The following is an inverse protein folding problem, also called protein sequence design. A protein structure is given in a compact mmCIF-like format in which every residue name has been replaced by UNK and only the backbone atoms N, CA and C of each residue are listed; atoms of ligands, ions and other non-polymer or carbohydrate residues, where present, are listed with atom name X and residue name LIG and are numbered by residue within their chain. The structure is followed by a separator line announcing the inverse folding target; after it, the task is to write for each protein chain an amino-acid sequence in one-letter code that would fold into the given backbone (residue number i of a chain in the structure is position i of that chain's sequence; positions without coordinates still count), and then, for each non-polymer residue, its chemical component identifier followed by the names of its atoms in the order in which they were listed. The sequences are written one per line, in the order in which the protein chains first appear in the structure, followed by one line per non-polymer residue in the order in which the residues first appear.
data_IF_423650544532
#
_entry.id   IF_423650544532
#
_cell.length_a   1.000
_cell.length_b   1.000
_cell.length_c   1.000
_cell.angle_alpha   90.00
_cell.angle_beta   90.00
_cell.angle_gamma   90.00
#
_symmetry.space_group_name_H-M   'P 1'
#
loop_
_entity.id
_entity.type
_entity.pdbx_description
1 polymer ?
#
# COMPACT_ATOMS: atom_id res chain seq x y z
N UNK A 1 21.55 -40.86 20.30
CA UNK A 1 22.66 -40.26 20.83
C UNK A 1 22.28 -38.63 20.35
N UNK A 2 22.24 -37.54 20.82
CA UNK A 2 21.00 -36.52 20.59
C UNK A 2 22.30 -35.66 19.41
N UNK A 3 21.80 -35.22 18.70
CA UNK A 3 21.86 -33.73 17.92
C UNK A 3 21.71 -32.45 18.64
N UNK A 4 23.10 -31.81 18.97
CA UNK A 4 23.65 -30.73 19.33
C UNK A 4 23.32 -29.47 18.23
N UNK A 5 23.16 -28.80 19.51
CA UNK A 5 22.82 -27.16 17.85
C UNK A 5 24.28 -27.12 17.49
N UNK A 6 24.19 -26.53 16.18
CA UNK A 6 25.17 -26.37 15.37
C UNK A 6 25.94 -24.82 16.20
N UNK A 7 26.99 -24.38 16.52
CA UNK A 7 27.73 -23.30 16.93
C UNK A 7 27.23 -22.07 16.78
N UNK A 8 26.87 -22.07 15.66
CA UNK A 8 26.02 -20.96 14.65
C UNK A 8 24.71 -20.39 15.37
N UNK A 9 23.51 -21.27 15.52
CA UNK A 9 22.49 -21.53 16.17
C UNK A 9 22.71 -21.47 18.26
N UNK A 10 24.15 -21.65 18.51
CA UNK A 10 24.21 -21.02 19.72
C UNK A 10 24.53 -19.74 20.06
N UNK A 11 25.46 -19.42 19.01
CA UNK A 11 26.25 -17.95 18.90
C UNK A 11 24.61 -17.06 18.89
N UNK A 12 23.42 -17.54 17.79
CA UNK A 12 22.23 -17.10 17.94
C UNK A 12 21.46 -17.15 19.03
N UNK A 13 21.30 -17.47 20.07
CA UNK A 13 21.04 -17.68 21.70
C UNK A 13 20.07 -18.66 21.39
N UNK A 14 20.08 -19.77 20.66
CA UNK A 14 19.07 -20.80 20.94
C UNK A 14 19.41 -22.40 21.57
N UNK A 15 18.72 -22.63 22.70
CA UNK A 15 19.22 -23.80 23.48
C UNK A 15 18.36 -25.18 23.67
N UNK A 16 18.59 -26.31 23.50
CA UNK A 16 17.48 -27.28 23.58
C UNK A 16 17.70 -27.74 24.99
N UNK A 17 16.26 -27.92 25.14
CA UNK A 17 16.09 -28.26 26.39
C UNK A 17 14.68 -29.45 26.40
N UNK A 18 14.27 -30.50 27.20
CA UNK A 18 13.70 -31.52 27.38
C UNK A 18 12.14 -31.07 27.91
N UNK A 19 11.38 -31.39 27.47
CA UNK A 19 9.93 -30.98 28.10
C UNK A 19 9.48 -32.21 28.94
N UNK A 20 9.84 -32.33 29.87
CA UNK A 20 8.67 -33.75 30.78
C UNK A 20 7.42 -33.76 30.51
N UNK A 21 6.93 -32.81 30.05
CA UNK A 21 5.17 -33.05 29.83
C UNK A 21 4.96 -33.61 28.45
N UNK A 22 5.79 -33.01 27.08
CA UNK A 22 5.39 -33.68 26.14
C UNK A 22 6.43 -34.75 25.50
N UNK A 23 7.49 -34.99 26.51
CA UNK A 23 8.38 -36.27 26.31
C UNK A 23 8.82 -36.10 25.09
N UNK A 24 9.45 -34.72 24.84
CA UNK A 24 10.18 -34.65 23.68
C UNK A 24 11.49 -33.26 23.68
N UNK A 25 12.05 -33.32 23.37
CA UNK A 25 13.12 -31.81 23.17
C UNK A 25 12.41 -30.56 22.38
N UNK A 26 12.51 -29.24 22.93
CA UNK A 26 12.28 -28.17 22.22
C UNK A 26 13.35 -27.44 22.48
N UNK A 27 13.29 -26.34 21.41
CA UNK A 27 14.32 -25.08 21.55
C UNK A 27 13.54 -23.97 21.58
N UNK A 28 14.74 -23.66 22.48
CA UNK A 28 14.25 -21.87 23.46
C UNK A 28 15.52 -21.19 23.21
N UNK A 29 15.59 -19.91 22.39
CA UNK A 29 16.02 -18.80 22.02
C UNK A 29 15.66 -17.47 23.50
N UNK A 30 17.09 -17.66 23.94
CA UNK A 30 17.44 -16.64 25.19
C UNK A 30 17.05 -15.19 24.98
N UNK A 31 17.68 -14.78 23.45
CA UNK A 31 17.65 -13.52 23.19
C UNK A 31 16.09 -13.06 22.83
N UNK A 32 15.35 -13.60 22.06
CA UNK A 32 13.91 -13.01 21.34
C UNK A 32 12.95 -13.48 22.42
N UNK A 33 13.55 -14.88 23.35
CA UNK A 33 12.05 -15.49 24.01
C UNK A 33 11.38 -16.69 23.88
N UNK A 34 11.87 -17.08 22.11
CA UNK A 34 10.80 -17.74 21.38
C UNK A 34 11.16 -19.39 22.04
N UNK A 35 10.04 -20.06 21.95
CA UNK A 35 10.27 -21.71 21.84
C UNK A 35 9.68 -22.35 20.48
N UNK A 36 10.59 -22.98 19.98
CA UNK A 36 10.03 -24.18 18.66
C UNK A 36 10.56 -25.83 19.16
N UNK A 37 9.16 -26.36 18.76
CA UNK A 37 9.52 -27.99 18.77
C UNK A 37 10.37 -28.36 17.40
N UNK A 38 10.60 -27.97 17.00
CA UNK A 38 11.48 -28.26 15.50
C UNK A 38 12.64 -27.71 15.77
N UNK A 39 13.45 -28.24 15.03
CA UNK A 39 15.23 -27.49 15.26
C UNK A 39 15.25 -26.34 13.99
N UNK A 40 15.68 -24.61 15.03
CA UNK A 40 15.82 -23.76 13.90
C UNK A 40 16.27 -23.93 13.07
N UNK A 41 16.03 -23.56 11.75
CA UNK A 41 16.87 -23.82 9.80
C UNK A 41 16.02 -25.03 9.45
N UNK A 42 16.00 -26.26 10.04
CA UNK A 42 15.16 -27.17 9.41
C UNK A 42 14.04 -27.59 8.46
N UNK A 43 13.45 -26.06 8.02
CA UNK A 43 12.01 -26.15 7.55
C UNK A 43 12.61 -26.61 6.15
N UNK A 44 11.87 -27.96 5.36
CA UNK A 44 12.08 -28.82 4.16
C UNK A 44 11.78 -27.07 2.94
N UNK A 45 11.90 -27.30 2.18
CA UNK A 45 11.31 -26.04 1.04
C UNK A 45 10.55 -27.25 0.63
N UNK A 46 8.99 -26.40 0.62
CA UNK A 46 7.94 -27.32 0.02
C UNK A 46 8.21 -26.65 -1.33
N UNK A 47 8.11 -27.37 -2.42
CA UNK A 47 8.05 -26.50 -4.02
C UNK A 47 6.35 -26.89 -4.43
N UNK A 48 5.80 -26.83 -3.98
CA UNK A 48 4.01 -26.89 -3.74
C UNK A 48 3.33 -25.43 -3.05
N UNK A 49 4.73 -24.22 -2.45
CA UNK A 49 4.09 -23.03 -2.10
C UNK A 49 4.71 -22.22 -3.12
N UNK A 50 5.35 -22.28 -4.30
CA UNK A 50 5.94 -21.13 -4.84
C UNK A 50 5.42 -19.78 -5.73
N UNK A 51 4.92 -19.19 -5.28
CA UNK A 51 4.20 -18.29 -6.15
C UNK A 51 4.83 -17.59 -7.32
N UNK A 52 6.10 -18.36 -7.91
CA UNK A 52 6.76 -17.64 -8.89
C UNK A 52 7.12 -18.87 -10.22
N UNK A 53 6.98 -20.43 -9.58
CA UNK A 53 6.93 -21.06 -10.69
C UNK A 53 8.86 -20.98 -11.40
N UNK A 54 9.28 -20.91 -11.20
CA UNK A 54 10.37 -20.62 -12.45
C UNK A 54 11.52 -21.94 -12.11
N UNK A 55 11.35 -23.57 -11.53
CA UNK A 55 11.53 -24.53 -11.29
C UNK A 55 11.42 -25.73 -11.75
N UNK A 56 12.11 -25.82 -13.52
CA UNK A 56 12.02 -27.14 -14.07
C UNK A 56 13.43 -27.12 -14.60
N UNK A 57 13.33 -28.23 -14.38
CA UNK A 57 15.04 -29.00 -14.43
C UNK A 57 15.70 -29.01 -15.51
N UNK A 58 17.07 -29.24 -15.90
CA UNK A 58 17.52 -29.78 -16.43
C UNK A 58 17.70 -30.41 -17.99
N UNK A 59 18.79 -29.78 -18.59
CA UNK A 59 19.29 -30.01 -19.85
C UNK A 59 21.16 -29.86 -20.26
N UNK A 60 21.92 -30.86 -19.90
CA UNK A 60 23.61 -30.77 -20.31
C UNK A 60 23.82 -30.68 -21.32
N UNK A 61 24.54 -30.41 -22.32
CA UNK A 61 25.50 -30.72 -23.25
C UNK A 61 26.51 -30.19 -23.40
N UNK A 62 27.91 -30.48 -23.64
CA UNK A 62 28.90 -29.85 -23.50
C UNK A 62 29.73 -29.12 -24.90
N UNK A 63 30.80 -28.72 -24.62
CA UNK A 63 31.90 -28.38 -25.53
C UNK A 63 32.07 -27.35 -26.97
N UNK A 64 32.62 -26.14 -27.23
CA UNK A 64 34.57 -26.13 -26.55
C UNK A 64 35.10 -25.08 -26.19
N UNK A 65 36.29 -24.74 -26.22
CA UNK A 65 37.03 -23.58 -25.84
C UNK A 65 37.53 -22.38 -27.48
N UNK A 66 37.30 -21.38 -26.92
CA UNK A 66 38.87 -20.63 -27.91
C UNK A 66 38.24 -19.43 -28.68
N UNK A 67 38.13 -18.24 -28.27
CA UNK A 67 39.19 -17.24 -29.23
C UNK A 67 39.31 -15.96 -28.55
N UNK A 68 40.66 -15.43 -28.00
CA UNK A 68 40.79 -13.92 -28.16
C UNK A 68 40.75 -13.59 -29.42
N UNK A 69 40.24 -12.29 -29.12
CA UNK A 69 41.00 -10.81 -29.67
C UNK A 69 40.16 -9.65 -29.46
N UNK A 70 40.94 -8.60 -28.64
CA UNK A 70 40.87 -7.38 -28.96
C UNK A 70 39.65 -6.41 -29.69
N UNK A 71 39.40 -5.35 -28.24
CA UNK A 71 38.92 -4.01 -29.08
C UNK A 71 39.04 -3.07 -27.65
N UNK A 72 40.11 -2.38 -27.89
CA UNK A 72 40.68 -1.08 -27.19
C UNK A 72 39.79 0.11 -26.90
N UNK A 73 39.89 0.64 -25.82
CA UNK A 73 39.37 2.02 -25.05
C UNK A 73 38.09 3.12 -25.58
N UNK A 74 37.51 3.00 -24.82
CA UNK A 74 36.59 4.49 -24.22
C UNK A 74 36.23 4.72 -22.50
N UNK A 75 37.69 5.03 -22.10
CA UNK A 75 37.11 5.96 -20.71
C UNK A 75 35.98 7.02 -20.80
N UNK A 76 35.72 7.52 -19.57
CA UNK A 76 35.11 8.19 -19.41
C UNK A 76 33.31 7.93 -19.09
N UNK A 77 32.92 7.07 -18.57
CA UNK A 77 31.72 7.00 -17.81
C UNK A 77 32.10 6.51 -16.43
N UNK A 78 31.16 7.11 -15.64
CA UNK A 78 31.40 6.47 -14.11
C UNK A 78 30.72 5.26 -13.78
N UNK A 79 31.60 4.15 -13.83
CA UNK A 79 31.44 2.73 -13.49
C UNK A 79 29.77 2.48 -12.54
N UNK A 80 28.94 1.52 -13.09
CA UNK A 80 27.91 1.66 -12.36
C UNK A 80 28.09 0.62 -11.10
N UNK A 81 27.47 0.98 -9.83
CA UNK A 81 27.31 -0.31 -8.82
C UNK A 81 26.56 -1.65 -9.19
N UNK A 82 26.28 -1.65 -10.12
CA UNK A 82 25.77 -3.13 -10.66
C UNK A 82 26.69 -4.06 -10.87
N UNK A 83 27.76 -3.62 -11.70
CA UNK A 83 29.00 -4.28 -12.06
C UNK A 83 29.95 -4.50 -11.38
N UNK A 84 29.99 -3.90 -9.94
CA UNK A 84 31.04 -4.21 -8.33
C UNK A 84 30.42 -5.35 -8.01
N UNK A 85 29.18 -5.79 -7.77
CA UNK A 85 28.48 -6.81 -7.25
C UNK A 85 28.86 -8.09 -7.66
N UNK A 86 30.36 -8.30 -8.37
CA UNK A 86 30.42 -9.43 -8.72
C UNK A 86 31.72 -10.22 -7.16
N UNK A 87 31.27 -10.94 -6.33
CA UNK A 87 31.78 -11.80 -5.91
C UNK A 87 31.10 -13.30 -5.61
N UNK A 88 31.38 -14.48 -6.78
CA UNK A 88 31.01 -15.59 -6.48
C UNK A 88 31.74 -16.57 -5.22
N UNK A 89 31.15 -17.25 -4.49
CA UNK A 89 31.86 -17.80 -3.34
C UNK A 89 32.82 -19.10 -3.97
N UNK A 90 32.88 -19.88 -5.37
CA UNK A 90 33.12 -20.72 -5.68
C UNK A 90 34.30 -20.66 -6.15
N UNK A 91 35.14 -19.82 -6.32
CA UNK A 91 36.55 -20.58 -7.60
C UNK A 91 37.67 -19.55 -6.26
N UNK A 92 38.02 -20.93 -5.57
CA UNK A 92 39.82 -20.84 -5.40
C UNK A 92 40.51 -21.25 -6.02
N UNK A 93 41.06 -20.49 -6.79
CA UNK A 93 42.83 -20.94 -7.32
C UNK A 93 43.39 -19.56 -8.16
N UNK A 94 44.46 -19.31 -7.29
CA UNK A 94 45.19 -18.10 -7.73
C UNK A 94 44.96 -17.63 -8.96
N UNK A 95 45.01 -15.84 -8.54
CA UNK A 95 46.24 -15.15 -8.92
C UNK A 95 46.05 -13.14 -8.41
N UNK A 96 47.63 -13.24 -8.22
CA UNK A 96 47.74 -11.76 -7.51
C UNK A 96 47.18 -10.77 -8.20
N UNK A 97 46.78 -9.63 -7.29
CA UNK A 97 46.54 -8.41 -7.82
C UNK A 97 45.12 -7.40 -8.19
N UNK A 98 45.07 -6.95 -6.33
CA UNK A 98 44.25 -5.81 -7.09
C UNK A 98 42.68 -5.88 -5.82
N UNK A 99 43.22 -6.40 -5.30
CA UNK A 99 42.00 -6.58 -3.81
C UNK A 99 41.68 -5.16 -3.39
N UNK A 100 40.08 -4.78 -3.93
CA UNK A 100 39.77 -4.01 -3.49
C UNK A 100 39.20 -3.66 -1.76
N UNK A 101 38.94 -2.78 -1.22
CA UNK A 101 38.84 -2.42 0.06
C UNK A 101 38.14 -3.51 0.35
N UNK A 102 37.88 -3.91 1.67
CA UNK A 102 36.81 -5.34 2.02
C UNK A 102 35.59 -4.31 2.53
N UNK A 103 34.29 -4.41 1.82
CA UNK A 103 33.23 -3.95 1.77
C UNK A 103 32.98 -4.41 3.45
N UNK A 104 32.95 -3.19 4.03
CA UNK A 104 32.96 -2.81 5.55
C UNK A 104 31.32 -3.46 6.08
N UNK A 105 30.89 -4.83 6.66
CA UNK A 105 29.79 -5.28 7.42
C UNK A 105 29.36 -4.46 7.97
N UNK A 106 28.29 -3.51 7.50
CA UNK A 106 27.33 -2.94 7.56
C UNK A 106 26.14 -3.81 8.37
N UNK A 107 25.81 -3.77 9.81
CA UNK A 107 25.23 -4.33 10.62
C UNK A 107 24.80 -3.28 11.30
N UNK A 108 23.37 -3.41 10.33
CA UNK A 108 22.59 -2.56 11.01
C UNK A 108 21.80 -3.16 12.15
N UNK A 109 21.34 -2.58 12.92
CA UNK A 109 20.29 -3.39 14.37
C UNK A 109 18.82 -3.21 13.55
N UNK A 110 18.39 -4.38 14.02
CA UNK A 110 16.91 -4.46 13.46
C UNK A 110 16.73 -5.65 12.31
N UNK A 111 15.54 -5.73 12.64
CA UNK A 111 14.67 -6.98 11.58
C UNK A 111 15.18 -6.80 10.07
N UNK A 112 16.35 -6.26 9.81
CA UNK A 112 16.59 -6.64 8.15
C UNK A 112 17.89 -6.99 8.17
N UNK A 113 18.19 -7.93 7.07
CA UNK A 113 19.51 -8.16 6.56
C UNK A 113 19.75 -7.47 5.33
N UNK A 114 20.66 -6.96 5.31
CA UNK A 114 20.77 -5.62 4.07
C UNK A 114 22.14 -6.09 3.46
N UNK A 115 22.66 -7.54 3.90
CA UNK A 115 23.86 -7.79 3.38
C UNK A 115 23.33 -8.82 1.66
N UNK A 116 22.14 -9.19 2.25
CA UNK A 116 21.54 -10.12 1.08
C UNK A 116 21.09 -9.73 -0.52
N UNK A 117 22.01 -9.80 -1.10
CA UNK A 117 21.86 -9.82 -2.79
C UNK A 117 20.87 -9.78 -3.52
N UNK A 118 20.36 -9.08 -4.53
CA UNK A 118 19.07 -9.44 -5.15
C UNK A 118 19.98 -10.39 -6.12
N UNK A 119 18.30 -11.71 -6.48
CA UNK A 119 18.43 -12.62 -7.87
C UNK A 119 17.43 -12.15 -8.37
N UNK A 120 16.62 -10.78 -8.50
CA UNK A 120 15.80 -10.62 -9.41
C UNK A 120 16.54 -9.96 -10.39
N UNK A 121 15.79 -10.85 -11.90
CA UNK A 121 16.36 -10.23 -12.93
C UNK A 121 14.97 -9.51 -14.04
N UNK A 122 15.74 -8.10 -14.49
CA UNK A 122 14.40 -7.52 -15.18
C UNK A 122 15.50 -7.22 -16.18
N UNK A 123 14.31 -6.81 -17.55
CA UNK A 123 14.88 -6.23 -18.52
C UNK A 123 15.14 -4.94 -18.18
N UNK A 124 16.35 -4.31 -18.82
CA UNK A 124 17.00 -3.00 -18.57
C UNK A 124 15.55 -1.47 -19.14
N UNK A 125 15.31 -0.94 -18.35
CA UNK A 125 14.28 -0.37 -18.35
C UNK A 125 14.71 1.49 -18.40
N UNK A 126 14.26 2.43 -18.75
CA UNK A 126 14.45 3.92 -18.70
C UNK A 126 14.28 4.33 -17.33
N UNK A 127 14.59 4.95 -17.00
CA UNK A 127 14.92 6.10 -16.00
C UNK A 127 13.30 6.21 -15.91
N UNK A 128 12.69 7.00 -14.81
CA UNK A 128 11.76 7.33 -14.43
C UNK A 128 11.72 8.83 -14.72
N UNK A 129 10.57 9.18 -15.60
CA UNK A 129 9.99 10.93 -15.75
C UNK A 129 9.58 11.72 -14.49
N UNK A 130 9.52 11.08 -13.51
CA UNK A 130 8.78 12.13 -12.37
C UNK A 130 10.12 12.33 -11.85
N UNK A 131 10.07 13.72 -11.39
CA UNK A 131 10.97 14.61 -10.70
C UNK A 131 11.27 14.05 -9.61
N UNK A 132 12.83 14.18 -9.04
CA UNK A 132 13.32 13.81 -7.59
C UNK A 132 12.38 14.10 -6.63
N UNK A 133 12.25 13.97 -5.81
CA UNK A 133 11.46 14.30 -4.09
C UNK A 133 11.96 15.40 -3.75
N UNK A 134 11.19 16.47 -4.02
CA UNK A 134 11.40 17.54 -2.52
C UNK A 134 11.07 18.41 -1.71
N UNK A 135 11.75 18.44 -0.70
CA UNK A 135 10.75 18.59 0.65
C UNK A 135 9.65 19.79 0.46
N UNK A 136 9.88 20.98 0.13
CA UNK A 136 8.85 21.96 -0.34
C UNK A 136 7.50 21.33 -1.11
N UNK A 137 7.50 20.35 -2.31
CA UNK A 137 6.97 19.75 -2.98
C UNK A 137 6.05 19.01 -2.16
N UNK A 138 6.92 17.89 -1.38
CA UNK A 138 5.79 17.09 -0.83
C UNK A 138 5.20 17.55 0.38
N UNK A 139 5.43 18.41 0.71
CA UNK A 139 4.93 19.38 1.96
C UNK A 139 3.47 20.34 1.31
N UNK A 140 3.64 21.01 -0.20
CA UNK A 140 2.52 21.03 -0.88
C UNK A 140 1.55 19.55 -1.24
N UNK A 141 1.93 18.45 -1.56
CA UNK A 141 0.81 16.88 -1.96
C UNK A 141 0.83 16.67 -0.88
N UNK A 142 1.10 17.17 0.88
CA UNK A 142 0.46 16.18 2.00
C UNK A 142 -0.82 17.46 2.11
N UNK A 143 -0.76 18.46 2.43
CA UNK A 143 -1.37 19.44 2.39
C UNK A 143 -2.57 19.10 1.47
N UNK A 144 -2.59 18.81 0.42
CA UNK A 144 -3.42 18.89 -1.01
C UNK A 144 -4.04 17.48 -0.43
N UNK A 145 -3.47 16.80 0.00
CA UNK A 145 -4.03 15.30 -0.03
C UNK A 145 -4.80 15.00 1.12
N UNK A 146 -4.24 16.07 2.41
CA UNK A 146 -5.37 15.74 3.72
C UNK A 146 -6.61 16.91 3.03
N UNK A 147 -5.88 18.29 2.67
CA UNK A 147 -7.86 18.92 1.96
C UNK A 147 -8.49 17.79 1.39
N UNK A 148 -7.97 17.27 0.65
CA UNK A 148 -8.66 16.14 -0.39
C UNK A 148 -9.77 14.90 0.76
N UNK A 149 -9.06 14.51 1.39
CA UNK A 149 -9.23 13.68 2.53
C UNK A 149 -10.06 14.13 3.51
N UNK A 150 -10.13 15.77 3.82
CA UNK A 150 -11.04 16.56 4.55
C UNK A 150 -12.93 16.45 3.59
N UNK A 151 -12.54 17.12 2.42
CA UNK A 151 -13.37 17.24 1.50
C UNK A 151 -14.00 16.04 1.33
N UNK A 152 -13.37 14.58 1.29
CA UNK A 152 -13.85 13.10 1.30
C UNK A 152 -14.98 13.25 2.18
N UNK A 153 -14.62 13.01 3.57
CA UNK A 153 -15.47 13.37 4.50
C UNK A 153 -16.61 13.77 4.55
N UNK A 154 -16.16 15.63 4.68
CA UNK A 154 -17.00 16.61 4.31
C UNK A 154 -18.22 15.88 3.45
N UNK A 155 -18.33 15.23 2.19
CA UNK A 155 -18.97 15.51 0.90
C UNK A 155 -19.99 13.70 1.56
N UNK A 156 -19.42 12.99 1.97
CA UNK A 156 -20.26 11.64 2.85
C UNK A 156 -20.89 12.31 4.02
N UNK A 157 -20.75 13.48 4.71
CA UNK A 157 -21.54 14.03 6.22
C UNK A 157 -22.60 14.79 4.61
N UNK A 158 -22.29 15.55 4.46
CA UNK A 158 -22.82 16.60 3.98
C UNK A 158 -23.96 16.03 2.72
N UNK A 159 -23.83 15.34 2.03
CA UNK A 159 -24.30 14.31 1.17
C UNK A 159 -25.31 13.33 1.56
N UNK A 160 -24.51 12.13 2.16
CA UNK A 160 -25.40 11.31 2.10
C UNK A 160 -25.66 10.64 3.33
N UNK A 161 -25.48 11.55 4.83
CA UNK A 161 -25.33 11.84 6.27
C UNK A 161 -24.73 10.38 6.56
N UNK A 162 -23.64 10.08 6.29
CA UNK A 162 -23.28 9.08 6.73
C UNK A 162 -21.43 9.13 6.95
N UNK A 163 -21.07 9.06 8.08
CA UNK A 163 -19.25 8.88 8.23
C UNK A 163 -18.67 8.58 7.45
N UNK A 164 -17.40 8.94 6.38
CA UNK A 164 -16.61 8.42 5.38
C UNK A 164 -16.09 6.76 6.21
N UNK A 165 -16.73 5.81 5.16
CA UNK A 165 -16.16 4.50 5.12
C UNK A 165 -14.27 4.59 6.00
N UNK A 166 -14.49 3.67 7.09
CA UNK A 166 -13.16 3.56 7.34
C UNK A 166 -12.09 3.01 6.66
N UNK A 167 -10.65 3.75 6.20
CA UNK A 167 -9.93 3.51 5.26
C UNK A 167 -10.28 3.44 4.11
N UNK A 168 -11.44 4.22 3.16
CA UNK A 168 -11.56 3.73 1.67
C UNK A 168 -11.03 4.93 1.02
N UNK A 169 -10.71 5.74 1.85
CA UNK A 169 -9.70 6.83 0.62
C UNK A 169 -8.31 6.44 0.57
N UNK A 170 -8.03 5.53 1.63
CA UNK A 170 -6.52 4.79 1.50
C UNK A 170 -6.75 3.49 0.52
N UNK A 171 -8.20 2.94 0.68
CA UNK A 171 -7.99 1.63 -0.40
C UNK A 171 -8.56 2.58 -1.89
N UNK A 172 -9.34 3.49 -1.88
CA UNK A 172 -9.27 4.28 -3.45
C UNK A 172 -8.11 4.50 -3.91
N UNK A 173 -7.21 5.60 -3.50
CA UNK A 173 -6.05 5.67 -3.58
C UNK A 173 -5.49 4.82 -4.46
N UNK A 174 -5.09 3.58 -3.66
CA UNK A 174 -4.28 2.29 -4.13
C UNK A 174 -4.92 1.31 -5.42
N UNK A 175 -6.76 1.44 -5.39
CA UNK A 175 -7.56 1.04 -6.35
C UNK A 175 -7.10 2.06 -7.73
N UNK A 176 -7.39 3.08 -7.76
CA UNK A 176 -6.84 4.35 -8.38
C UNK A 176 -5.92 4.69 -9.30
N UNK A 177 -4.63 3.58 -8.01
CA UNK A 177 -2.75 3.52 -8.80
C UNK A 177 -2.70 2.55 -9.58
N UNK A 178 -3.60 1.78 -9.52
CA UNK A 178 -3.84 0.36 -10.28
C UNK A 178 -4.06 0.62 -11.78
N UNK A 179 -4.87 1.60 -12.45
CA UNK A 179 -5.06 1.83 -13.60
C UNK A 179 -4.51 3.33 -13.90
N UNK A 180 -4.14 4.22 -12.89
CA UNK A 180 -3.93 5.75 -12.91
C UNK A 180 -2.51 6.03 -14.37
N UNK A 181 -3.07 6.50 -15.53
CA UNK A 181 -2.06 7.27 -16.48
C UNK A 181 -1.28 8.25 -15.85
N UNK A 182 -1.66 8.93 -14.63
CA UNK A 182 -1.22 9.94 -14.46
C UNK A 182 0.04 10.19 -14.17
N UNK A 183 0.38 11.22 -13.56
CA UNK A 183 1.89 12.23 -13.21
C UNK A 183 2.41 12.58 -11.77
N UNK A 184 1.36 12.06 -11.21
CA UNK A 184 1.78 12.45 -9.78
C UNK A 184 1.69 11.43 -8.74
N UNK A 185 2.68 10.59 -7.95
CA UNK A 185 3.11 9.04 -7.23
C UNK A 185 1.87 8.71 -6.55
N UNK A 186 1.28 9.98 -5.87
CA UNK A 186 0.18 9.55 -5.11
C UNK A 186 -1.28 10.08 -5.41
N UNK A 187 -1.58 10.93 -5.90
CA UNK A 187 -2.87 11.30 -6.47
C UNK A 187 -3.18 10.54 -7.74
N UNK A 188 -3.97 10.40 -7.59
CA UNK A 188 -4.66 9.59 -9.48
C UNK A 188 -4.83 11.14 -9.99
N UNK A 189 -5.15 10.97 -11.48
CA UNK A 189 -5.16 12.17 -12.23
C UNK A 189 -5.33 11.87 -13.86
N UNK A 190 -5.55 10.58 -14.33
CA UNK A 190 -5.71 9.70 -15.63
C UNK A 190 -6.24 8.50 -15.34
N UNK A 191 -7.59 8.26 -14.55
CA UNK A 191 -8.14 7.07 -14.47
C UNK A 191 -9.25 6.81 -15.68
N UNK A 192 -9.33 5.77 -16.38
CA UNK A 192 -11.10 5.25 -16.43
C UNK A 192 -11.14 3.82 -16.49
N UNK A 193 -12.41 3.57 -15.82
CA UNK A 193 -13.06 4.71 -15.56
C UNK A 193 -12.82 5.76 -14.47
N UNK A 194 -13.31 6.91 -14.17
CA UNK A 194 -13.22 8.10 -13.28
C UNK A 194 -13.96 7.61 -12.28
N UNK A 195 -15.41 7.08 -11.87
CA UNK A 195 -15.67 6.63 -10.53
C UNK A 195 -14.69 5.40 -10.32
N UNK A 196 -14.52 5.33 -9.41
CA UNK A 196 -13.94 3.85 -8.63
C UNK A 196 -15.00 2.98 -7.80
N UNK A 197 -15.05 1.70 -7.90
CA UNK A 197 -16.06 0.87 -7.78
C UNK A 197 -15.53 0.60 -6.72
N UNK A 198 -14.26 0.88 -5.75
CA UNK A 198 -14.58 0.65 -4.65
C UNK A 198 -14.70 1.62 -3.68
N UNK A 199 -15.00 2.99 -4.06
CA UNK A 199 -15.25 4.21 -3.35
C UNK A 199 -16.90 3.67 -3.44
N UNK A 200 -16.86 3.67 -4.22
CA UNK A 200 -19.03 3.24 -4.38
C UNK A 200 -19.10 2.59 -3.70
N UNK A 201 -18.94 1.43 -3.61
CA UNK A 201 -19.51 0.23 -2.76
C UNK A 201 -19.41 0.56 -1.61
N UNK A 202 -17.84 0.83 -0.70
CA UNK A 202 -18.21 1.36 0.25
C UNK A 202 -19.16 2.64 0.98
N UNK A 203 -19.20 3.33 0.27
CA UNK A 203 -20.18 4.38 0.28
C UNK A 203 -21.44 3.48 0.51
N UNK A 204 -21.62 3.09 -0.54
CA UNK A 204 -22.96 2.54 -0.89
C UNK A 204 -23.46 1.19 0.65
N UNK A 205 -22.84 0.81 1.15
CA UNK A 205 -22.44 0.24 1.80
C UNK A 205 -23.12 0.41 3.29
N UNK A 206 -22.62 1.86 3.81
CA UNK A 206 -22.97 2.00 4.81
C UNK A 206 -24.40 3.38 4.71
N UNK A 207 -24.65 3.74 3.41
CA UNK A 207 -26.65 4.37 3.17
C UNK A 207 -27.11 2.97 3.76
N UNK A 208 -28.32 3.42 4.25
CA UNK A 208 -28.44 4.76 5.07
C UNK A 208 -28.15 5.17 6.82
N UNK A 209 -27.57 4.23 6.75
CA UNK A 209 -26.77 3.66 8.08
C UNK A 209 -25.66 2.67 8.43
N UNK A 210 -24.51 3.02 8.91
CA UNK A 210 -23.70 2.19 8.97
C UNK A 210 -24.03 1.05 10.12
N UNK A 211 -24.75 -0.56 9.54
CA UNK A 211 -24.44 -1.62 10.69
C UNK A 211 -23.84 -2.07 11.24
N UNK A 212 -23.54 -2.41 12.67
CA UNK A 212 -22.67 -2.53 13.49
C UNK A 212 -23.84 -4.26 13.96
N UNK A 213 -22.82 -5.18 14.34
CA UNK A 213 -23.47 -6.10 15.33
C UNK A 213 -23.75 -5.54 16.70
N UNK A 214 -24.87 -5.89 16.85
CA UNK A 214 -25.41 -5.16 18.26
C UNK A 214 -24.69 -5.45 19.54
N UNK A 215 -24.61 -5.55 20.44
CA UNK A 215 -23.70 -5.94 21.61
C UNK A 215 -25.00 -6.84 22.66
N UNK A 216 -26.27 -5.62 22.61
CA UNK A 216 -27.31 -5.96 23.60
C UNK A 216 -28.26 -6.04 22.74
N UNK A 217 -29.78 -6.91 22.94
CA UNK A 217 -30.79 -6.94 22.33
C UNK A 217 -31.46 -5.23 22.22
N UNK A 218 -31.28 -4.63 23.43
CA UNK A 218 -31.42 -3.03 23.51
C UNK A 218 -30.94 -2.16 22.10
N UNK A 219 -29.76 -2.76 22.27
CA UNK A 219 -28.79 -2.30 20.79
C UNK A 219 -29.02 -2.03 19.12
N UNK A 220 -29.57 -3.98 19.35
CA UNK A 220 -30.75 -4.16 18.53
C UNK A 220 -31.77 -3.51 18.06
N UNK A 221 -32.83 -3.59 18.90
CA UNK A 221 -33.76 -2.32 18.99
C UNK A 221 -33.59 -1.00 18.18
N UNK A 222 -32.46 -0.24 18.99
CA UNK A 222 -32.49 0.71 18.52
C UNK A 222 -31.58 0.77 16.93
N UNK A 223 -30.97 0.27 16.44
CA UNK A 223 -30.19 -0.31 15.55
C UNK A 223 -31.38 -0.12 14.54
N UNK A 224 -32.49 -1.15 14.48
CA UNK A 224 -33.32 -1.19 13.77
C UNK A 224 -34.16 -0.08 13.78
N UNK A 225 -34.36 0.51 14.57
CA UNK A 225 -35.33 1.99 14.55
C UNK A 225 -34.62 2.88 13.81
N UNK A 226 -33.69 3.20 13.77
CA UNK A 226 -32.23 4.04 13.29
C UNK A 226 -32.33 4.29 11.79
N UNK A 227 -31.91 2.29 11.45
CA UNK A 227 -32.13 2.23 10.33
C UNK A 227 -33.82 2.28 9.25
N UNK A 228 -34.67 2.20 10.47
CA UNK A 228 -36.32 2.68 9.69
C UNK A 228 -36.23 3.85 9.17
N UNK A 229 -36.10 4.47 10.44
CA UNK A 229 -36.24 6.26 10.50
C UNK A 229 -34.75 7.01 9.13
N UNK A 230 -34.02 6.48 9.15
CA UNK A 230 -33.16 6.79 7.91
C UNK A 230 -33.17 6.78 6.41
N UNK A 231 -33.99 5.21 6.37
CA UNK A 231 -34.75 5.19 5.26
C UNK A 231 -35.55 5.90 4.50
N UNK A 232 -36.23 6.34 5.86
CA UNK A 232 -37.95 6.87 5.52
C UNK A 232 -37.42 8.70 5.70
N UNK A 233 -36.17 9.17 5.66
CA UNK A 233 -36.04 10.54 5.48
C UNK A 233 -35.03 10.37 4.24
N UNK A 234 -34.31 9.63 3.61
CA UNK A 234 -33.91 9.29 2.43
C UNK A 234 -35.17 9.78 1.12
N UNK A 235 -35.72 8.66 1.75
CA UNK A 235 -37.02 8.40 0.22
C UNK A 235 -37.95 9.57 0.38
N UNK A 236 -38.18 10.89 1.31
CA UNK A 236 -38.59 11.69 2.09
C UNK A 236 -37.72 12.72 1.22
N UNK A 237 -36.70 12.99 1.60
CA UNK A 237 -35.68 14.26 1.26
C UNK A 237 -35.31 14.10 0.22
N UNK A 238 -35.36 13.53 -1.06
CA UNK A 238 -35.45 12.97 -2.19
C UNK A 238 -36.35 12.88 -3.19
N UNK A 239 -35.37 13.30 -4.37
CA UNK A 239 -36.43 13.05 -5.34
C UNK A 239 -36.13 11.08 -5.42
N UNK A 240 -37.77 9.84 -5.91
CA UNK A 240 -37.22 8.72 -5.69
C UNK A 240 -39.27 8.58 -6.64
N UNK A 241 -38.89 7.66 -7.34
CA UNK A 241 -39.94 7.30 -7.84
C UNK A 241 -41.31 6.92 -7.15
N UNK A 242 -42.67 7.08 -7.49
CA UNK A 242 -43.56 7.21 -6.24
C UNK A 242 -43.57 5.79 -6.20
N UNK A 243 -43.51 4.60 -6.57
CA UNK A 243 -43.81 3.44 -6.59
C UNK A 243 -42.32 3.17 -5.12
N UNK A 244 -41.75 3.10 -5.34
CA UNK A 244 -40.34 3.52 -4.58
C UNK A 244 -40.35 4.01 -3.28
N UNK A 245 -41.05 5.10 -3.07
CA UNK A 245 -41.72 5.58 -1.96
C UNK A 245 -42.87 4.97 -1.43
N UNK A 246 -43.75 4.77 -1.49
CA UNK A 246 -45.01 4.16 -1.19
C UNK A 246 -44.33 2.64 -0.36
N UNK A 247 -43.52 2.19 -1.23
CA UNK A 247 -42.47 0.49 -0.60
C UNK A 247 -41.55 0.70 0.68
N UNK A 248 -40.86 1.85 0.81
CA UNK A 248 -40.57 1.78 1.50
C UNK A 248 -40.83 2.72 2.83
N UNK A 249 -42.14 3.72 2.68
CA UNK A 249 -42.69 3.80 4.03
C UNK A 249 -43.64 2.96 4.43
N UNK A 250 -44.18 2.03 3.44
CA UNK A 250 -45.43 1.36 4.17
C UNK A 250 -44.43 0.15 4.56
N UNK A 251 -43.20 -0.46 4.57
CA UNK A 251 -42.06 -1.29 5.24
C UNK A 251 -41.47 -0.60 6.75
N UNK A 252 -41.60 0.77 6.90
CA UNK A 252 -41.10 1.57 7.45
C UNK A 252 -41.82 1.74 8.18
N UNK A 253 -43.16 2.00 8.34
CA UNK A 253 -44.47 2.37 9.12
C UNK A 253 -44.58 0.82 9.77
N UNK A 254 -44.90 -0.66 8.81
CA UNK A 254 -45.06 -1.93 9.46
C UNK A 254 -43.93 -2.01 10.55
N UNK A 255 -42.42 -1.71 10.25
CA UNK A 255 -41.53 -2.15 11.53
C UNK A 255 -41.87 -0.93 12.63
N UNK A 256 -42.45 -0.02 12.62
CA UNK A 256 -42.79 0.61 13.50
C UNK A 256 -43.58 0.26 14.38
N UNK A 257 -44.72 -0.02 13.53
CA UNK A 257 -46.02 -1.00 14.53
C UNK A 257 -45.72 -2.04 15.26
N UNK A 258 -44.77 -2.78 14.22
CA UNK A 258 -43.79 -4.25 15.04
C UNK A 258 -43.32 -3.80 16.22
N UNK A 259 -42.63 -3.03 16.11
CA UNK A 259 -41.53 -2.36 17.63
C UNK A 259 -42.45 -2.20 18.43
N UNK A 260 -43.98 -1.19 18.18
CA UNK A 260 -44.87 -0.96 19.38
C UNK A 260 -45.40 -1.96 19.68
N UNK A 261 -45.97 -2.99 18.91
CA UNK A 261 -47.03 -4.14 19.50
C UNK A 261 -46.03 -4.66 20.58
N UNK A 262 -44.67 -5.30 19.72
CA UNK A 262 -44.21 -6.69 20.20
C UNK A 262 -43.28 -6.27 21.77
N UNK A 263 -43.31 -6.75 22.72
CA UNK A 263 -43.46 -6.99 23.97
C UNK A 263 -42.10 -7.71 24.15
N UNK A 264 -41.48 -8.09 24.63
CA UNK A 264 -40.13 -9.09 25.29
C UNK A 264 -39.60 -9.63 23.71
N UNK A 265 -39.58 -8.86 22.42
CA UNK A 265 -38.60 -10.10 21.28
C UNK A 265 -37.30 -9.56 21.87
N UNK A 266 -36.54 -11.01 21.12
CA UNK A 266 -35.13 -11.57 21.66
C UNK A 266 -34.77 -10.25 20.78
N UNK A 267 -32.99 -10.91 20.87
CA UNK A 267 -32.18 -10.11 20.11
C UNK A 267 -32.18 -10.61 18.39
N UNK A 268 -32.47 -11.49 18.34
CA UNK A 268 -32.39 -12.76 17.15
C UNK A 268 -33.73 -12.00 16.18
N UNK A 269 -34.84 -12.04 16.94
CA UNK A 269 -36.15 -11.07 16.48
C UNK A 269 -35.70 -9.82 15.78
N UNK A 270 -35.20 -8.63 16.02
CA UNK A 270 -34.68 -7.74 15.96
C UNK A 270 -33.64 -7.72 14.84
N UNK A 271 -32.61 -8.51 14.76
CA UNK A 271 -32.25 -9.00 13.82
C UNK A 271 -32.74 -9.46 12.26
N UNK A 272 -33.77 -10.38 12.82
CA UNK A 272 -34.30 -10.74 11.59
C UNK A 272 -35.30 -9.90 10.96
N UNK A 273 -35.98 -8.86 11.84
CA UNK A 273 -36.82 -7.61 11.17
C UNK A 273 -35.57 -6.44 10.82
N UNK A 274 -34.74 -6.52 10.73
CA UNK A 274 -33.35 -5.60 10.37
C UNK A 274 -33.09 -6.17 9.06
N UNK A 275 -33.03 -7.27 9.15
CA UNK A 275 -32.71 -8.08 7.45
C UNK A 275 -33.42 -8.34 6.69
N UNK A 276 -35.12 -7.83 6.92
CA UNK A 276 -36.51 -8.13 6.22
C UNK A 276 -36.29 -6.86 5.31
N UNK A 277 -36.74 -5.58 6.80
CA UNK A 277 -36.76 -4.27 6.52
C UNK A 277 -35.80 -3.94 5.51
N UNK A 278 -34.19 -4.36 5.40
CA UNK A 278 -33.17 -3.97 4.58
C UNK A 278 -33.35 -4.85 3.26
N UNK A 279 -33.98 -5.66 2.91
CA UNK A 279 -34.00 -6.30 1.37
C UNK A 279 -35.38 -5.78 1.35
N UNK A 280 -36.32 -5.43 1.55
CA UNK A 280 -37.34 -4.52 1.01
C UNK A 280 -37.30 -3.21 0.48
N UNK A 281 -36.53 -2.55 1.58
CA UNK A 281 -35.78 -0.70 0.70
C UNK A 281 -34.54 -0.70 0.12
N UNK A 282 -33.77 -1.79 0.21
CA UNK A 282 -32.14 -1.57 0.11
C UNK A 282 -32.30 -0.95 -1.86
N UNK A 283 -33.05 -1.80 -2.91
CA UNK A 283 -33.07 -1.39 -4.21
C UNK A 283 -33.70 -0.41 -4.16
N UNK A 284 -34.70 0.19 -3.86
CA UNK A 284 -35.33 1.36 -3.79
C UNK A 284 -34.49 2.73 -3.19
N UNK A 285 -33.39 2.14 -1.92
CA UNK A 285 -32.72 3.39 -1.57
C UNK A 285 -31.67 3.69 -2.23
N UNK A 286 -30.68 2.60 -2.73
CA UNK A 286 -29.65 2.51 -3.85
C UNK A 286 -29.81 3.26 -5.03
N UNK A 287 -31.28 2.82 -5.81
CA UNK A 287 -31.57 3.58 -6.69
C UNK A 287 -31.79 5.26 -6.54
N UNK A 288 -32.45 5.70 -5.41
CA UNK A 288 -32.38 6.68 -4.84
C UNK A 288 -31.47 7.91 -4.75
N UNK A 289 -29.85 7.05 -4.12
CA UNK A 289 -28.77 7.26 -3.80
C UNK A 289 -28.72 7.47 -4.57
N UNK A 290 -28.33 6.71 -6.12
CA UNK A 290 -27.25 6.46 -7.22
C UNK A 290 -26.15 7.54 -8.15
N UNK A 291 -26.94 8.54 -8.11
CA UNK A 291 -26.71 9.82 -8.98
C UNK A 291 -25.68 10.57 -7.82
N UNK A 292 -25.93 10.63 -6.76
CA UNK A 292 -25.60 11.45 -5.26
C UNK A 292 -23.93 11.07 -5.47
N UNK A 293 -24.15 9.71 -5.03
CA UNK A 293 -22.64 9.13 -4.40
C UNK A 293 -22.18 8.54 -6.03
N UNK A 294 -22.04 8.45 -7.06
CA UNK A 294 -21.50 8.67 -8.34
C UNK A 294 -21.02 10.39 -8.26
N UNK A 295 -21.61 11.42 -8.35
CA UNK A 295 -21.42 12.73 -8.27
C UNK A 295 -20.37 12.92 -7.22
N UNK A 296 -20.30 11.96 -6.24
CA UNK A 296 -19.20 12.39 -4.83
C UNK A 296 -17.73 11.51 -5.17
N UNK A 297 -18.56 10.82 -5.93
CA UNK A 297 -16.79 9.82 -6.50
C UNK A 297 -16.36 10.48 -7.43
N UNK A 298 -16.68 11.56 -8.67
CA UNK A 298 -16.26 11.78 -10.06
C UNK A 298 -15.86 12.88 -8.69
N UNK A 299 -16.60 14.07 -8.05
CA UNK A 299 -15.81 15.41 -7.30
C UNK A 299 -14.39 14.85 -6.99
N UNK A 300 -14.05 13.67 -5.79
CA UNK A 300 -13.34 13.35 -5.31
C UNK A 300 -12.30 13.24 -6.32
N UNK A 301 -12.24 12.39 -7.33
CA UNK A 301 -11.13 12.74 -8.73
C UNK A 301 -10.97 13.78 -9.60
N UNK A 302 -11.86 14.41 -9.79
CA UNK A 302 -11.34 15.72 -10.49
C UNK A 302 -10.63 16.78 -9.32
N UNK A 303 -11.33 16.94 -7.74
CA UNK A 303 -10.44 17.21 -7.29
C UNK A 303 -8.86 17.09 -7.04
N UNK A 304 -8.62 15.46 -6.60
CA UNK A 304 -7.18 14.78 -7.25
C UNK A 304 -6.30 15.10 -8.44
N UNK A 305 -7.29 15.05 -9.64
CA UNK A 305 -6.54 15.61 -10.91
C UNK A 305 -5.86 17.37 -10.97
N UNK A 306 -6.82 17.97 -10.25
CA UNK A 306 -6.34 19.36 -10.08
C UNK A 306 -5.06 19.69 -9.27
N UNK A 307 -5.17 18.71 -7.86
CA UNK A 307 -4.36 18.84 -7.06
C UNK A 307 -3.20 18.64 -7.65
N UNK A 308 -3.11 17.18 -8.14
CA UNK A 308 -2.04 16.62 -9.04
C UNK A 308 -1.12 17.68 -9.92
N UNK A 309 -2.24 18.41 -10.75
CA UNK A 309 -1.59 19.24 -11.73
C UNK A 309 -0.82 20.16 -11.08
N UNK A 310 -1.38 20.81 -10.09
CA UNK A 310 -1.06 22.11 -9.08
C UNK A 310 0.72 21.40 -8.66
N UNK A 311 0.35 20.39 -8.18
CA UNK A 311 1.93 19.66 -7.75
C UNK A 311 3.09 19.67 -8.54
N UNK A 312 2.74 18.85 -9.73
CA UNK A 312 3.32 18.94 -10.90
C UNK A 312 4.24 20.38 -11.22
N UNK A 313 3.18 21.76 -11.32
CA UNK A 313 3.34 22.83 -12.08
C UNK A 313 4.32 23.49 -10.84
N UNK A 314 3.95 22.81 -9.62
CA UNK A 314 5.15 23.74 -8.75
C UNK A 314 6.68 22.95 -8.84
N UNK A 315 6.24 21.75 -9.08
CA UNK A 315 7.83 20.70 -9.07
C UNK A 315 8.39 21.40 -10.30
N UNK A 316 7.74 21.51 -11.40
CA UNK A 316 8.42 21.94 -12.59
C UNK A 316 8.63 23.17 -12.58
N UNK A 317 8.25 24.45 -12.07
CA UNK A 317 8.61 25.68 -11.75
C UNK A 317 10.14 25.28 -11.17
N UNK A 318 10.07 24.94 -9.95
CA UNK A 318 11.09 24.25 -8.79
C UNK A 318 12.59 23.95 -10.21
N UNK A 319 11.88 23.10 -11.16
CA UNK A 319 13.16 22.44 -11.72
C UNK A 319 14.32 23.54 -12.41
N UNK A 320 13.49 24.71 -12.66
CA UNK A 320 13.42 25.86 -13.65
C UNK A 320 14.23 26.83 -12.81
N UNK A 321 13.85 26.51 -12.06
CA UNK A 321 13.70 27.78 -10.75
C UNK A 321 16.00 27.34 -10.34
N UNK A 322 16.06 25.77 -10.43
CA UNK A 322 17.74 24.96 -10.25
C UNK A 322 18.05 25.13 -11.57
N UNK A 323 17.53 25.51 -13.04
CA UNK A 323 18.20 25.68 -13.78
C UNK A 323 18.18 24.04 -14.55
N UNK A 324 17.36 22.99 -13.71
CA UNK A 324 17.68 21.86 -14.20
C UNK A 324 15.99 21.75 -15.56
N UNK A 325 16.18 20.83 -16.57
CA UNK A 325 15.58 20.42 -17.84
C UNK A 325 14.36 19.75 -17.10
N UNK A 326 12.90 19.50 -18.08
CA UNK A 326 12.30 18.84 -17.53
C UNK A 326 12.09 17.86 -18.20
N UNK A 327 12.02 16.53 -17.59
CA UNK A 327 12.31 15.39 -17.80
C UNK A 327 11.78 14.79 -18.99
N UNK A 328 12.28 14.48 -20.61
CA UNK A 328 12.59 13.81 -21.38
C UNK A 328 12.46 12.80 -21.62
N UNK A 329 11.72 12.34 -22.42
CA UNK A 329 11.57 10.25 -22.92
C UNK A 329 13.00 10.19 -23.36
N UNK A 330 13.66 9.38 -22.79
CA UNK A 330 15.36 8.78 -23.77
C UNK A 330 14.68 8.11 -25.07
N UNK A 331 15.40 8.50 -26.14
CA UNK A 331 14.58 7.06 -26.95
C UNK A 331 14.95 5.72 -26.97
N UNK A 332 14.25 4.96 -27.31
CA UNK A 332 14.04 3.43 -26.87
C UNK A 332 15.30 2.77 -27.32
N UNK A 333 16.07 1.72 -26.15
CA UNK A 333 17.33 1.16 -26.37
C UNK A 333 17.41 0.38 -27.56
N UNK A 334 18.27 0.32 -28.01
CA UNK A 334 18.24 -0.39 -29.18
C UNK A 334 18.49 -2.26 -28.96
N UNK A 335 18.59 -2.71 -28.22
CA UNK A 335 18.67 -3.85 -27.50
C UNK A 335 17.67 -4.20 -25.93
N UNK A 336 17.39 -5.42 -25.84
CA UNK A 336 16.69 -5.68 -24.66
C UNK A 336 17.70 -6.42 -23.84
N UNK A 337 18.19 -5.84 -23.10
CA UNK A 337 19.09 -6.02 -22.18
C UNK A 337 18.33 -7.05 -20.69
N UNK A 338 18.70 -8.20 -20.30
CA UNK A 338 17.93 -8.72 -18.79
C UNK A 338 19.83 -8.56 -17.97
N UNK A 339 19.24 -7.35 -16.83
CA UNK A 339 20.27 -7.42 -15.80
C UNK A 339 19.71 -7.24 -14.14
N UNK A 340 20.36 -7.48 -13.44
CA UNK A 340 20.04 -7.63 -12.19
C UNK A 340 19.18 -6.56 -11.52
N UNK A 341 17.86 -6.78 -10.92
CA UNK A 341 17.25 -5.41 -10.94
C UNK A 341 17.67 -4.58 -9.69
N UNK A 342 17.83 -3.12 -10.01
CA UNK A 342 18.32 -1.95 -9.47
C UNK A 342 17.23 -1.28 -8.72
N UNK A 343 17.48 -0.34 -8.32
CA UNK A 343 16.74 1.22 -7.82
C UNK A 343 16.29 2.10 -8.83
N UNK A 344 15.15 2.16 -8.96
CA UNK A 344 14.55 3.22 -9.93
C UNK A 344 15.25 4.73 -9.79
N UNK A 345 15.70 4.79 -11.57
CA UNK A 345 16.52 5.82 -11.37
C UNK A 345 15.31 7.26 -12.04
N UNK A 346 16.23 8.15 -11.80
CA UNK A 346 15.45 9.16 -12.18
C UNK A 346 16.04 9.98 -13.54
N UNK A 347 15.45 10.44 -14.19
CA UNK A 347 15.96 10.72 -15.61
C UNK A 347 16.71 12.52 -15.49
N UNK A 348 16.27 12.99 -14.48
CA UNK A 348 16.96 14.55 -14.32
C UNK A 348 17.37 14.29 -12.83
N UNK A 349 18.43 14.93 -12.84
CA UNK A 349 19.10 15.07 -12.01
C UNK A 349 18.50 15.91 -10.42
N UNK A 350 18.66 15.59 -9.00
CA UNK A 350 17.87 16.40 -8.34
C UNK A 350 18.12 17.77 -7.97
N UNK A 351 17.50 18.79 -8.19
CA UNK A 351 17.18 20.16 -7.26
C UNK A 351 18.04 20.30 -6.06
N UNK A 352 18.62 21.30 -5.71
CA UNK A 352 19.57 21.59 -4.52
C UNK A 352 18.59 21.64 -3.29
N UNK A 353 19.08 20.71 -2.58
CA UNK A 353 18.40 20.43 -1.29
C UNK A 353 17.94 21.87 -0.31
N UNK A 354 17.04 22.26 0.30
CA UNK A 354 16.64 22.68 1.63
C UNK A 354 17.31 22.42 2.82
N UNK A 355 17.95 23.37 3.72
CA UNK A 355 18.51 22.84 4.79
C UNK A 355 16.94 22.12 5.58
N UNK A 356 17.32 20.93 6.58
CA UNK A 356 16.69 19.74 7.00
C UNK A 356 17.52 20.13 8.67
N UNK A 357 16.78 20.38 9.43
CA UNK A 357 16.85 20.12 10.75
C UNK A 357 17.42 18.90 11.52
N UNK A 358 18.24 17.94 12.09
CA UNK A 358 18.13 16.66 12.47
C UNK A 358 18.65 16.94 14.42
N UNK A 359 17.47 16.49 15.01
CA UNK A 359 17.39 16.23 16.68
C UNK A 359 17.25 14.85 17.06
N UNK A 360 18.25 14.59 17.37
CA UNK A 360 18.31 13.55 18.50
C UNK A 360 17.60 13.58 19.24
N UNK A 361 16.38 13.03 19.80
CA UNK A 361 15.61 13.32 21.15
C UNK A 361 15.64 11.58 21.40
N UNK A 362 16.17 10.92 22.76
CA UNK A 362 16.58 9.69 23.16
C UNK A 362 16.76 8.88 21.76
N UNK A 363 15.36 7.85 21.77
CA UNK A 363 15.53 6.89 20.80
C UNK A 363 15.04 7.27 19.35
N UNK A 364 14.71 8.39 19.14
CA UNK A 364 13.92 8.83 18.40
C UNK A 364 14.87 10.29 17.53
N UNK A 365 14.77 10.14 15.86
CA UNK A 365 15.23 11.18 15.16
C UNK A 365 13.97 11.75 14.91
N UNK A 366 14.15 13.05 15.30
CA UNK A 366 13.27 14.29 14.71
C UNK A 366 13.99 14.85 13.44
N UNK A 367 12.82 14.33 11.96
CA UNK A 367 13.47 15.33 10.63
C UNK A 367 12.43 16.93 10.75
N UNK A 368 12.91 18.08 10.70
CA UNK A 368 12.35 19.09 10.50
C UNK A 368 12.63 19.78 9.58
N UNK A 369 12.07 20.01 8.47
CA UNK A 369 11.36 20.80 7.05
C UNK A 369 10.68 22.07 7.59
N UNK A 370 11.42 23.19 7.21
CA UNK A 370 10.70 24.76 7.79
C UNK A 370 10.81 25.50 6.15
N UNK A 371 9.52 25.42 5.94
CA UNK A 371 9.36 26.46 4.36
C UNK A 371 10.13 27.94 4.25
N UNK A 372 10.74 28.05 3.19
CA UNK A 372 11.39 29.29 3.65
C UNK A 372 10.41 30.30 3.69
N UNK A 373 9.28 30.19 2.89
CA UNK A 373 8.25 31.02 2.71
C UNK A 373 7.39 31.59 4.42
N UNK A 374 8.07 31.15 5.05
CA UNK A 374 7.58 31.31 6.50
C UNK A 374 8.25 32.72 7.52
N UNK A 375 9.39 32.41 6.86
CA UNK A 375 10.38 33.35 7.31
C UNK A 375 10.78 34.36 6.24
N UNK A 376 9.76 34.73 6.50
CA UNK A 376 9.67 37.28 6.03
C UNK A 376 9.11 37.51 7.01
N UNK A 377 9.79 38.21 7.90
CA UNK A 377 8.95 38.66 9.08
C UNK A 377 8.37 40.18 8.48
#
# INVERSE_FOLDING_TARGET
YGEELTAELVNQGWRKFWSKRENRPYYWNKVTGESLWEMPGTRPFDPLTDPLGICHAGGATPIPPHMQQQQQHHHHLKRRPSDDMHIHPNQQHQHHGGGGPPMKKFVLAGPWDLEVCTNAVIVERPPTLLPQPHPEVEALRAALSMKLLKTYEDLCMRRENIKAPRDSFNRWLMERKVIDTGCDPLLPSSCKPEISSAMYREIMADIPIKLVKPKFTGDARKQLSRYAEAAKQIIESRSAPPESKKVVKWNVEDTFQWLRRTVGASYEDFQDRLAHLKRQCEPHLVETVKSSVETLCVKIYHLSADHSRKIRERHLQLLKEHGIPEPTPPPPPPHLKKVWCYPIQFAVPSPRMPAIEYLQDRDHMIIKYTPAAINQP
#
